data_IF_824253412025
#
_entry.id   IF_824253412025
#
_cell.length_a   1.000
_cell.length_b   1.000
_cell.length_c   1.000
_cell.angle_alpha   90.00
_cell.angle_beta   90.00
_cell.angle_gamma   90.00
#
_symmetry.space_group_name_H-M   'P 1'
#
loop_
_entity.id
_entity.type
_entity.pdbx_description
1 polymer ?
#
# COMPACT_ATOMS: atom_id res chain seq x y z
N UNK A 1 -16.40 13.11 -20.73
CA UNK A 1 -14.95 13.21 -20.58
C UNK A 1 -14.07 12.12 -20.50
N UNK A 2 -12.97 12.31 -20.19
CA UNK A 2 -11.98 11.17 -19.44
C UNK A 2 -12.16 12.35 -18.00
N UNK A 3 -11.82 11.04 -16.78
CA UNK A 3 -11.83 11.38 -15.61
C UNK A 3 -10.49 12.38 -15.70
N UNK A 4 -10.56 13.82 -14.95
CA UNK A 4 -9.84 14.32 -14.16
C UNK A 4 -9.41 13.95 -12.71
N UNK A 5 -8.09 13.31 -12.18
CA UNK A 5 -8.00 13.09 -10.85
C UNK A 5 -7.97 14.45 -10.27
N UNK A 6 -7.67 15.45 -10.49
CA UNK A 6 -7.56 16.56 -9.83
C UNK A 6 -8.92 17.05 -9.05
N UNK A 7 -9.77 16.75 -9.39
CA UNK A 7 -10.93 17.07 -9.40
C UNK A 7 -11.76 16.01 -8.40
N UNK A 8 -11.28 14.93 -8.41
CA UNK A 8 -11.58 13.88 -7.66
C UNK A 8 -11.04 13.93 -6.04
N UNK A 9 -9.31 13.94 -5.96
CA UNK A 9 -8.98 13.69 -5.13
C UNK A 9 -9.27 14.51 -4.00
N UNK A 10 -9.52 13.74 -2.69
CA UNK A 10 -9.46 14.60 -1.45
C UNK A 10 -8.59 15.23 -0.89
N UNK A 11 -8.40 16.75 -1.07
CA UNK A 11 -7.03 17.73 -0.48
C UNK A 11 -6.51 18.11 0.65
N UNK A 12 -7.70 17.73 1.32
CA UNK A 12 -7.70 17.88 2.90
C UNK A 12 -6.57 16.90 3.55
N UNK A 13 -6.56 16.11 2.98
CA UNK A 13 -5.41 14.75 3.70
C UNK A 13 -4.42 14.33 2.41
N UNK A 14 -3.18 14.78 3.21
CA UNK A 14 -2.53 14.05 2.67
C UNK A 14 -1.15 13.55 3.37
N UNK A 15 0.00 13.61 2.92
CA UNK A 15 1.67 12.96 3.60
C UNK A 15 1.22 11.57 4.17
N UNK A 16 2.23 11.29 4.92
CA UNK A 16 2.07 10.11 5.28
C UNK A 16 1.27 9.32 6.74
N UNK A 17 1.27 10.21 7.34
CA UNK A 17 0.43 10.07 8.29
C UNK A 17 -0.64 10.94 8.54
N UNK A 18 -1.83 9.59 8.07
CA UNK A 18 -3.42 9.33 8.36
C UNK A 18 -4.13 8.97 9.67
N UNK A 19 -4.61 9.74 10.96
CA UNK A 19 -5.07 8.98 11.37
C UNK A 19 -6.74 9.57 11.80
N UNK A 20 -7.40 8.69 11.97
CA UNK A 20 -9.21 8.29 12.80
C UNK A 20 -9.70 10.03 12.60
N UNK A 21 -9.06 10.89 12.96
CA UNK A 21 -8.94 12.55 13.58
C UNK A 21 -9.20 13.32 12.23
N UNK A 22 -8.16 12.92 11.25
CA UNK A 22 -8.03 13.76 10.24
C UNK A 22 -8.98 13.40 9.60
N UNK A 23 -10.06 11.88 9.00
CA UNK A 23 -11.49 11.66 8.63
C UNK A 23 -12.52 12.34 9.16
N UNK A 24 -12.56 12.83 10.16
CA UNK A 24 -14.05 13.18 10.68
C UNK A 24 -14.40 13.93 9.84
N UNK A 25 -13.90 15.32 9.18
CA UNK A 25 -14.34 16.19 8.66
C UNK A 25 -14.97 16.01 7.25
N UNK A 26 -14.13 14.91 7.00
CA UNK A 26 -14.65 14.04 5.10
C UNK A 26 -15.79 13.29 5.35
N UNK A 27 -15.46 12.47 6.72
CA UNK A 27 -16.29 11.97 7.03
C UNK A 27 -18.09 12.77 7.11
N UNK A 28 -18.12 13.45 7.92
CA UNK A 28 -19.45 14.14 8.19
C UNK A 28 -19.85 14.98 6.89
N UNK A 29 -18.70 15.55 5.88
CA UNK A 29 -19.15 15.88 4.59
C UNK A 29 -19.83 14.94 3.56
N UNK A 30 -19.63 13.33 3.71
CA UNK A 30 -19.98 12.72 3.06
C UNK A 30 -21.55 11.94 3.22
N UNK A 31 -21.22 12.13 4.66
CA UNK A 31 -22.68 11.33 5.93
C UNK A 31 -24.10 11.44 5.11
N UNK A 32 -24.19 12.60 4.78
CA UNK A 32 -25.33 13.01 4.25
C UNK A 32 -25.59 12.07 2.78
N UNK A 33 -24.59 11.72 2.10
CA UNK A 33 -24.88 10.90 0.35
C UNK A 33 -24.97 9.07 1.07
N UNK A 34 -24.02 9.25 1.79
CA UNK A 34 -23.59 7.97 2.02
C UNK A 34 -23.78 7.23 3.34
N UNK A 35 -24.35 5.75 3.94
CA UNK A 35 -24.10 5.71 5.14
C UNK A 35 -23.11 5.21 6.48
N UNK A 36 -23.07 6.08 6.98
CA UNK A 36 -21.65 5.66 8.10
C UNK A 36 -22.11 4.94 9.54
N UNK A 37 -21.59 4.12 9.95
CA UNK A 37 -21.35 3.75 11.11
C UNK A 37 -20.27 2.97 11.73
N UNK A 38 -20.44 3.56 13.18
CA UNK A 38 -19.17 2.59 13.74
C UNK A 38 -19.61 1.11 14.21
N UNK A 39 -18.51 0.50 13.26
CA UNK A 39 -18.85 -1.04 13.49
C UNK A 39 -18.45 -1.57 15.14
N UNK A 40 -17.30 -0.49 15.96
CA UNK A 40 -16.79 -1.49 17.05
C UNK A 40 -15.70 -0.37 17.57
N UNK A 41 -15.07 -0.41 18.76
CA UNK A 41 -14.11 0.61 19.39
C UNK A 41 -12.63 -0.85 19.30
N UNK A 42 -11.87 0.28 19.27
CA UNK A 42 -10.01 -0.34 19.20
C UNK A 42 -9.51 -0.53 20.58
N UNK A 43 -8.44 -1.00 20.83
CA UNK A 43 -8.22 -1.19 22.38
C UNK A 43 -8.31 0.07 23.07
N UNK A 44 -7.66 0.95 22.14
CA UNK A 44 -7.76 2.31 23.20
C UNK A 44 -9.18 3.07 22.82
N UNK A 45 -10.03 2.42 22.83
CA UNK A 45 -11.45 2.85 22.34
C UNK A 45 -11.98 3.93 21.11
N UNK A 46 -10.50 3.79 20.42
CA UNK A 46 -11.22 4.83 19.49
C UNK A 46 -11.91 3.71 18.22
N UNK A 47 -13.12 5.26 17.63
CA UNK A 47 -14.15 4.70 16.92
C UNK A 47 -13.84 4.00 15.48
N UNK A 48 -13.58 2.54 15.31
CA UNK A 48 -13.48 1.75 13.69
C UNK A 48 -14.93 2.16 13.55
N UNK A 49 -14.80 3.27 12.51
CA UNK A 49 -15.79 3.41 11.13
C UNK A 49 -15.98 2.80 9.93
N UNK A 50 -16.89 2.25 9.65
CA UNK A 50 -17.32 2.04 8.00
C UNK A 50 -17.70 2.97 7.42
N UNK A 51 -18.01 3.14 6.17
CA UNK A 51 -19.08 3.58 4.93
C UNK A 51 -19.77 2.63 3.85
N UNK A 52 -21.16 2.63 3.81
CA UNK A 52 -21.57 2.11 2.85
C UNK A 52 -22.27 2.64 2.05
N UNK A 53 -21.66 2.67 0.84
CA UNK A 53 -22.39 2.94 -0.64
C UNK A 53 -22.43 1.86 -1.87
N UNK A 54 -24.00 2.45 -2.80
CA UNK A 54 -24.70 1.79 -3.21
C UNK A 54 -25.48 0.66 -2.69
N UNK A 55 -26.24 0.28 -3.64
CA UNK A 55 -27.31 -0.68 -3.33
C UNK A 55 -27.37 -2.14 -4.17
N UNK A 56 -26.47 -2.48 -4.99
CA UNK A 56 -26.72 -3.51 -6.08
C UNK A 56 -26.04 -4.66 -5.38
N UNK A 57 -26.62 -5.61 -6.28
CA UNK A 57 -26.07 -7.25 -5.09
C UNK A 57 -24.86 -7.80 -5.66
N UNK A 58 -24.19 -7.12 -5.89
CA UNK A 58 -22.95 -7.06 -6.20
C UNK A 58 -22.04 -6.65 -4.72
N UNK A 59 -21.54 -7.34 -4.10
CA UNK A 59 -20.93 -6.77 -2.74
C UNK A 59 -19.46 -6.96 -2.67
N UNK A 60 -18.64 -5.44 -2.26
CA UNK A 60 -17.34 -5.53 -2.30
C UNK A 60 -17.01 -5.33 -0.70
N UNK A 61 -16.31 -5.72 0.14
CA UNK A 61 -15.73 -5.69 1.19
C UNK A 61 -14.14 -4.51 1.13
N UNK A 62 -13.78 -3.71 1.37
CA UNK A 62 -12.25 -2.71 1.36
C UNK A 62 -12.06 -2.48 2.71
N UNK A 63 -10.78 -2.23 2.95
CA UNK A 63 -10.20 -2.15 4.60
C UNK A 63 -8.92 -1.13 4.57
N UNK A 64 -8.29 -0.79 4.56
CA UNK A 64 -7.20 0.14 4.57
C UNK A 64 -6.82 0.08 6.38
N UNK A 65 -5.41 0.38 6.53
CA UNK A 65 -4.61 0.97 7.71
C UNK A 65 -5.12 -0.31 8.81
N UNK A 66 -5.09 -1.71 8.24
CA UNK A 66 -4.91 -2.66 9.56
C UNK A 66 -3.69 -2.45 10.35
N UNK A 67 -2.42 -1.93 9.19
CA UNK A 67 -1.05 -1.78 9.69
C UNK A 67 -1.46 0.12 9.63
N UNK A 68 -1.28 0.33 11.20
CA UNK A 68 -1.60 1.92 11.38
C UNK A 68 -0.66 2.65 10.74
N UNK A 69 0.43 2.39 10.19
CA UNK A 69 1.89 3.29 9.05
C UNK A 69 1.67 3.15 8.07
N UNK A 70 0.47 2.49 7.44
CA UNK A 70 -0.11 2.30 5.67
C UNK A 70 -0.80 2.87 5.21
N UNK A 71 -1.38 4.67 5.16
CA UNK A 71 -2.01 5.62 5.01
C UNK A 71 -2.29 5.17 3.32
N UNK A 72 -0.99 5.55 2.77
CA UNK A 72 -1.20 5.54 1.26
C UNK A 72 -3.13 5.07 0.41
N UNK A 73 -3.05 3.84 1.00
CA UNK A 73 -4.46 3.45 0.22
C UNK A 73 -6.29 3.78 1.18
N UNK A 74 -5.84 4.18 2.32
CA UNK A 74 -6.93 5.07 2.87
C UNK A 74 -7.03 6.14 2.41
N UNK A 75 -6.01 7.16 1.96
CA UNK A 75 -6.38 8.44 0.81
C UNK A 75 -7.01 7.80 -0.22
N UNK A 76 -6.56 6.97 -1.04
CA UNK A 76 -7.25 6.75 -2.34
C UNK A 76 -8.47 6.17 -2.13
N UNK A 77 -9.29 5.49 -0.86
CA UNK A 77 -10.34 5.21 -0.74
C UNK A 77 -11.00 6.44 -0.53
N UNK A 78 -10.52 7.71 0.03
CA UNK A 78 -11.17 9.07 -0.29
C UNK A 78 -11.55 9.45 -1.26
N UNK A 79 -10.38 9.29 -2.25
CA UNK A 79 -10.40 9.97 -4.20
C UNK A 79 -11.73 8.68 -4.39
N UNK A 80 -11.91 7.31 -3.93
CA UNK A 80 -12.69 6.76 -4.43
C UNK A 80 -14.10 7.42 -3.81
N UNK A 81 -14.20 7.56 -3.40
CA UNK A 81 -15.80 8.37 -2.46
C UNK A 81 -16.10 9.36 -3.18
N UNK A 82 -15.29 10.25 -3.03
CA UNK A 82 -15.35 11.48 -4.01
C UNK A 82 -15.60 11.18 -5.20
N UNK A 83 -15.38 10.20 -6.14
CA UNK A 83 -15.45 9.57 -7.21
C UNK A 83 -17.12 9.06 -7.48
N UNK A 84 -17.32 8.24 -6.31
CA UNK A 84 -18.60 7.66 -6.39
C UNK A 84 -19.71 8.71 -6.08
N UNK A 85 -19.49 9.66 -5.20
CA UNK A 85 -20.65 11.19 -5.45
C UNK A 85 -20.18 12.03 -5.97
N UNK A 86 -19.54 11.37 -7.55
CA UNK A 86 -19.65 12.68 -8.37
C UNK A 86 -20.62 12.97 -9.10
N UNK A 87 -21.85 11.77 -8.97
CA UNK A 87 -22.94 11.42 -10.17
C UNK A 87 -22.34 11.56 -11.45
N UNK A 88 -21.44 10.89 -12.21
CA UNK A 88 -21.05 10.43 -13.54
C UNK A 88 -21.87 9.15 -13.89
N UNK A 89 -21.68 9.33 -15.18
CA UNK A 89 -22.65 7.83 -15.59
C UNK A 89 -21.83 6.83 -15.04
N UNK A 90 -20.55 6.21 -15.08
CA UNK A 90 -19.49 5.31 -14.59
C UNK A 90 -20.12 5.45 -12.91
N UNK A 91 -19.91 6.43 -12.19
CA UNK A 91 -20.78 5.82 -10.37
C UNK A 91 -21.62 5.52 -10.42
N UNK A 92 -22.96 6.04 -11.07
CA UNK A 92 -24.26 5.56 -10.94
C UNK A 92 -24.63 4.13 -11.48
N UNK A 93 -23.42 4.05 -12.70
CA UNK A 93 -23.79 2.28 -12.90
C UNK A 93 -23.19 1.45 -11.69
N UNK A 94 -21.78 2.45 -11.31
CA UNK A 94 -21.16 0.99 -10.12
C UNK A 94 -21.97 0.91 -9.16
N UNK A 95 -22.46 2.31 -8.28
CA UNK A 95 -23.35 2.52 -7.37
C UNK A 95 -25.09 1.58 -7.85
N UNK A 96 -25.52 1.45 -8.76
CA UNK A 96 -26.50 0.48 -9.00
C UNK A 96 -26.80 -0.63 -8.96
N UNK A 97 -25.23 -1.27 -9.44
CA UNK A 97 -24.67 -2.69 -9.35
C UNK A 97 -23.68 -3.20 -8.24
N UNK A 98 -23.53 -2.68 -7.51
CA UNK A 98 -22.22 -2.58 -6.30
C UNK A 98 -22.89 -2.43 -4.96
N UNK A 99 -22.65 -2.65 -4.24
CA UNK A 99 -22.74 -2.12 -2.49
C UNK A 99 -21.39 -2.10 -2.26
N UNK A 100 -20.64 -1.17 -1.91
CA UNK A 100 -19.44 -1.44 -1.25
C UNK A 100 -19.67 -1.12 0.14
N UNK A 101 -18.85 -2.17 1.17
CA UNK A 101 -17.92 -1.60 2.29
C UNK A 101 -17.09 -1.04 2.73
N UNK A 102 -16.34 0.17 3.39
CA UNK A 102 -14.96 0.32 3.61
C UNK A 102 -15.09 0.69 4.81
N UNK A 103 -14.05 0.17 5.32
CA UNK A 103 -13.22 0.63 6.35
C UNK A 103 -11.99 1.05 6.48
N UNK A 104 -12.41 2.39 6.40
CA UNK A 104 -10.67 3.36 6.16
C UNK A 104 -9.87 3.40 6.99
N UNK A 105 -9.75 2.71 8.21
CA UNK A 105 -9.36 2.71 9.21
C UNK A 105 -9.31 1.69 9.98
N UNK A 106 -8.84 0.93 9.87
CA UNK A 106 -9.12 -0.58 10.84
C UNK A 106 -8.30 -0.38 12.03
N UNK A 107 -7.56 0.03 12.01
CA UNK A 107 -6.55 -0.62 13.36
C UNK A 107 -6.28 1.33 13.56
N UNK A 108 -7.25 2.57 14.29
CA UNK A 108 -7.00 3.91 14.55
C UNK A 108 -5.90 3.46 15.42
N UNK A 109 -5.73 3.22 16.59
CA UNK A 109 -4.41 2.96 17.53
C UNK A 109 -3.07 2.97 17.04
N UNK A 110 -2.91 2.41 16.05
CA UNK A 110 -1.57 1.55 15.73
C UNK A 110 -1.39 3.12 14.14
N UNK A 111 -2.79 3.61 13.63
CA UNK A 111 -2.68 4.73 12.81
C UNK A 111 -2.33 6.05 13.98
N UNK A 112 -2.33 6.29 15.28
CA UNK A 112 -2.32 7.70 15.80
C UNK A 112 -0.63 7.50 16.20
N UNK A 113 -0.53 5.77 16.53
CA UNK A 113 1.08 5.96 17.61
C UNK A 113 2.08 5.50 15.97
N UNK A 114 1.61 5.78 14.65
CA UNK A 114 2.04 5.69 13.64
C UNK A 114 3.21 3.93 13.85
N UNK A 115 2.35 3.41 13.87
CA UNK A 115 3.19 1.54 14.24
C UNK A 115 2.19 0.68 13.21
N UNK A 116 2.57 -0.14 12.81
CA UNK A 116 2.39 -1.54 11.77
C UNK A 116 1.32 -2.26 12.87
N UNK A 117 1.83 -2.69 14.23
CA UNK A 117 0.99 -3.13 14.89
C UNK A 117 -0.17 -2.43 15.60
N UNK A 118 -1.20 -2.79 16.52
CA UNK A 118 -2.55 -1.87 17.11
C UNK A 118 -1.38 -1.40 18.71
N UNK A 119 -2.44 -1.47 19.66
CA UNK A 119 -2.19 -0.63 20.75
C UNK A 119 -1.14 -1.99 21.81
N UNK A 120 -2.10 -3.31 21.66
CA UNK A 120 -1.09 -4.79 22.15
C UNK A 120 0.11 -4.85 21.96
N UNK A 121 0.54 -4.22 20.69
CA UNK A 121 1.81 -4.80 19.62
C UNK A 121 1.44 -5.78 18.98
N UNK A 122 0.07 -6.34 18.49
CA UNK A 122 0.03 -7.01 17.96
C UNK A 122 -0.48 -6.62 16.45
N UNK A 123 0.62 -7.67 15.32
CA UNK A 123 -0.02 -7.51 14.00
C UNK A 123 -1.27 -7.79 13.71
N UNK A 124 -2.72 -7.25 13.40
CA UNK A 124 -3.86 -7.74 12.80
C UNK A 124 -3.95 -8.45 11.75
N UNK A 125 -3.01 -8.28 10.61
CA UNK A 125 -3.05 -9.39 9.57
C UNK A 125 -1.55 -10.63 10.15
N UNK A 126 -1.74 -11.01 11.64
CA UNK A 126 -1.58 -11.96 11.77
C UNK A 126 -2.07 -12.91 12.76
N UNK A 127 -3.32 -12.50 13.05
CA UNK A 127 -4.87 -12.39 14.01
C UNK A 127 -5.83 -13.02 13.79
N UNK A 128 -6.13 -13.49 12.05
CA UNK A 128 -7.37 -13.63 11.25
C UNK A 128 -7.96 -14.99 12.08
N UNK A 129 -6.99 -16.02 12.41
CA UNK A 129 -7.77 -17.34 13.28
C UNK A 129 -8.53 -17.23 14.59
N UNK A 130 -7.41 -16.81 15.73
CA UNK A 130 -7.27 -16.45 17.06
C UNK A 130 -8.66 -15.50 17.48
N UNK A 131 -8.44 -14.23 16.64
CA UNK A 131 -8.81 -13.18 16.55
C UNK A 131 -8.82 -12.42 17.97
N UNK A 132 -7.71 -12.45 18.45
CA UNK A 132 -7.40 -11.36 20.08
C UNK A 132 -7.92 -10.49 19.70
N UNK A 133 -8.06 -9.28 19.12
CA UNK A 133 -7.91 -8.16 19.11
C UNK A 133 -9.40 -7.77 19.12
N UNK A 134 -9.72 -6.75 19.61
CA UNK A 134 -10.98 -6.33 19.19
C UNK A 134 -11.04 -5.61 17.93
N UNK A 135 -10.04 -4.78 17.08
CA UNK A 135 -10.37 -4.51 15.95
C UNK A 135 -10.15 -6.30 14.53
N UNK A 136 -9.46 -7.44 14.97
CA UNK A 136 -9.92 -8.23 14.38
C UNK A 136 -11.18 -8.73 14.16
N UNK A 137 -11.76 -8.79 15.83
CA UNK A 137 -12.95 -8.92 15.91
C UNK A 137 -14.29 -8.05 14.93
N UNK A 138 -13.97 -6.88 15.30
CA UNK A 138 -14.73 -5.77 14.57
C UNK A 138 -14.74 -6.28 12.78
N UNK A 139 -13.37 -6.56 11.96
CA UNK A 139 -12.97 -6.93 11.00
C UNK A 139 -14.19 -8.26 10.34
N UNK A 140 -13.97 -9.41 11.36
CA UNK A 140 -14.57 -10.47 11.25
C UNK A 140 -15.79 -10.43 11.32
N UNK A 141 -16.58 -9.65 12.06
CA UNK A 141 -18.11 -9.18 12.02
C UNK A 141 -18.74 -8.35 11.15
N UNK A 142 -17.89 -7.81 10.49
CA UNK A 142 -18.25 -7.06 9.57
C UNK A 142 -18.43 -7.93 8.41
N UNK A 143 -17.17 -8.65 7.85
CA UNK A 143 -17.35 -9.72 6.94
C UNK A 143 -18.58 -10.94 7.10
N UNK A 144 -18.66 -11.35 8.17
CA UNK A 144 -19.91 -12.42 8.53
C UNK A 144 -21.51 -11.73 7.99
N UNK A 145 -21.41 -10.42 8.97
CA UNK A 145 -22.30 -10.04 8.50
C UNK A 145 -23.20 -9.26 6.84
N UNK A 146 -22.11 -9.39 6.66
CA UNK A 146 -22.24 -8.29 5.05
C UNK A 146 -22.35 -9.24 4.30
N UNK A 147 -21.26 -10.12 4.51
CA UNK A 147 -20.88 -11.60 2.80
C UNK A 147 -20.78 -11.42 2.03
N UNK A 148 -19.31 -10.14 1.67
CA UNK A 148 -18.84 -9.88 0.64
C UNK A 148 -19.08 -11.35 -0.30
N UNK A 149 -19.03 -10.68 -2.05
CA UNK A 149 -18.50 -11.06 -2.89
C UNK A 149 -17.33 -10.96 -2.99
N UNK A 150 -16.69 -10.04 -2.83
CA UNK A 150 -14.98 -9.39 -3.61
C UNK A 150 -14.58 -8.71 -1.63
N UNK A 151 -13.08 -8.74 -1.94
CA UNK A 151 -12.39 -8.57 -0.90
C UNK A 151 -10.99 -7.68 -1.47
N UNK A 152 -10.94 -6.48 -0.89
CA UNK A 152 -10.01 -5.55 -1.32
C UNK A 152 -9.29 -5.43 -0.05
N UNK A 153 -7.93 -6.21 0.07
CA UNK A 153 -7.06 -6.12 1.40
C UNK A 153 -6.01 -4.74 1.41
N UNK A 154 -5.97 -3.88 1.50
CA UNK A 154 -5.66 -2.61 1.32
C UNK A 154 -4.15 -2.15 2.06
N UNK A 155 -2.61 -2.08 1.73
CA UNK A 155 -1.63 -2.32 2.48
C UNK A 155 -0.48 -1.06 1.82
N UNK A 156 0.82 -0.65 2.31
CA UNK A 156 1.47 0.45 1.75
C UNK A 156 3.05 -1.17 2.05
N UNK A 157 3.91 -1.11 1.01
CA UNK A 157 4.91 -1.30 0.68
C UNK A 157 6.00 -0.35 1.08
N UNK A 158 7.42 -0.90 1.59
CA UNK A 158 8.57 0.13 1.92
C UNK A 158 9.14 0.45 0.89
N UNK A 159 10.06 1.57 0.52
CA UNK A 159 11.06 2.47 -0.92
C UNK A 159 12.00 0.78 -1.38
N UNK A 160 12.01 0.40 -0.65
CA UNK A 160 13.25 -1.17 -1.19
C UNK A 160 12.27 -1.56 -1.95
N UNK A 161 11.29 -2.28 -2.77
CA UNK A 161 11.01 -2.71 -3.17
C UNK A 161 10.86 -2.60 -4.90
N UNK A 162 11.25 -3.78 -5.66
CA UNK A 162 11.34 -3.13 -7.33
C UNK A 162 10.40 -4.22 -8.27
N UNK A 163 10.64 -4.11 -9.50
CA UNK A 163 9.58 -4.76 -10.19
C UNK A 163 10.68 -6.07 -10.81
N UNK A 164 11.07 -7.58 -10.29
CA UNK A 164 11.94 -8.31 -11.04
C UNK A 164 13.68 -7.72 -10.88
N UNK A 165 13.97 -8.00 -11.68
CA UNK A 165 15.44 -7.49 -11.03
C UNK A 165 15.43 -6.07 -12.10
N UNK A 166 15.21 -4.99 -12.37
CA UNK A 166 14.75 -3.91 -12.52
C UNK A 166 15.06 -2.99 -11.82
N UNK A 167 15.87 -1.62 -12.40
CA UNK A 167 15.61 -0.27 -11.50
C UNK A 167 14.63 0.45 -11.92
N UNK A 168 13.49 -0.45 -11.62
CA UNK A 168 12.29 0.09 -11.47
C UNK A 168 11.11 0.08 -10.29
N UNK A 169 10.95 1.00 -9.35
CA UNK A 169 10.72 0.75 -8.01
C UNK A 169 9.24 -0.26 -8.67
N UNK A 170 8.91 -0.90 -7.20
CA UNK A 170 7.58 -1.53 -7.48
C UNK A 170 6.60 -0.20 -6.90
N UNK A 171 6.00 0.75 -7.70
CA UNK A 171 5.15 1.80 -7.10
C UNK A 171 3.63 1.18 -6.84
N UNK A 172 2.98 -0.03 -7.65
CA UNK A 172 2.04 -0.68 -6.71
C UNK A 172 2.26 -2.62 -7.11
N UNK A 173 1.94 -3.00 -5.63
CA UNK A 173 2.26 -4.14 -6.27
C UNK A 173 0.48 -5.15 -5.94
N UNK A 174 0.23 -6.29 -6.64
CA UNK A 174 -0.68 -7.69 -5.78
C UNK A 174 -0.22 -8.70 -5.67
N UNK A 175 -1.26 -9.08 -4.93
CA UNK A 175 -1.11 -10.61 -4.89
C UNK A 175 -2.59 -10.91 -4.76
N UNK A 176 -2.58 -12.10 -4.99
CA UNK A 176 -3.92 -13.14 -5.47
C UNK A 176 -3.79 -13.70 -3.92
N UNK A 177 -4.21 -13.88 -2.85
CA UNK A 177 -3.72 -15.27 -1.55
C UNK A 177 -3.98 -16.03 -1.89
N UNK A 178 -2.81 -17.14 -0.92
CA UNK A 178 -3.05 -18.38 -1.41
C UNK A 178 -4.28 -19.07 -0.20
N UNK A 179 -5.20 -20.03 -0.55
CA UNK A 179 -6.03 -20.21 0.09
C UNK A 179 -5.06 -21.69 0.72
N UNK A 180 -4.40 -22.40 0.80
CA UNK A 180 -3.65 -23.43 0.84
C UNK A 180 -1.57 -23.30 0.99
N UNK A 181 -1.83 -24.46 1.57
CA UNK A 181 -0.18 -24.19 1.70
C UNK A 181 0.65 -24.95 0.82
N UNK A 182 -0.04 -25.80 -0.49
CA UNK A 182 0.52 -25.88 -1.62
C UNK A 182 0.25 -24.84 -2.87
N UNK A 183 -0.73 -23.52 -2.26
CA UNK A 183 -0.48 -21.98 -3.58
C UNK A 183 -1.35 -22.66 -4.65
N UNK A 184 -2.49 -23.66 -4.50
CA UNK A 184 -3.31 -24.07 -5.53
C UNK A 184 -3.89 -22.84 -6.26
N UNK A 185 -4.82 -22.68 -7.26
CA UNK A 185 -5.51 -22.02 -7.40
C UNK A 185 -7.00 -22.53 -7.72
N UNK A 186 -7.56 -22.33 -6.85
CA UNK A 186 -9.04 -22.37 -6.48
C UNK A 186 -9.66 -20.83 -7.20
N UNK A 187 -10.95 -21.71 -7.80
CA UNK A 187 -11.68 -20.90 -8.65
C UNK A 187 -11.48 -19.18 -7.97
N UNK A 188 -11.79 -19.08 -6.71
CA UNK A 188 -12.23 -17.88 -5.97
C UNK A 188 -10.23 -17.08 -6.07
N UNK A 189 -9.58 -17.80 -6.18
CA UNK A 189 -8.45 -17.07 -6.43
C UNK A 189 -8.30 -17.20 -7.86
N UNK A 190 -8.54 -17.67 -9.07
CA UNK A 190 -8.58 -17.51 -9.98
C UNK A 190 -9.17 -15.93 -10.68
N UNK A 191 -10.78 -15.71 -10.01
CA UNK A 191 -11.02 -14.44 -9.87
C UNK A 191 -10.23 -13.45 -9.55
N UNK A 192 -9.59 -13.43 -7.99
CA UNK A 192 -8.92 -12.33 -8.11
C UNK A 192 -7.61 -12.38 -8.77
N UNK A 193 -7.13 -13.15 -9.16
CA UNK A 193 -5.80 -13.30 -10.27
C UNK A 193 -6.67 -12.81 -12.04
N UNK A 194 -7.69 -12.68 -11.97
CA UNK A 194 -8.35 -12.22 -13.13
C UNK A 194 -8.34 -10.64 -12.68
N UNK A 195 -8.85 -10.26 -11.92
CA UNK A 195 -9.01 -8.64 -11.39
C UNK A 195 -7.44 -7.77 -11.53
N UNK A 196 -6.87 -8.74 -10.69
CA UNK A 196 -5.14 -7.88 -10.86
C UNK A 196 -4.76 -7.88 -12.26
N UNK A 197 -4.82 -9.24 -12.93
CA UNK A 197 -4.70 -8.72 -14.84
C UNK A 197 -5.19 -7.41 -15.30
N UNK A 198 -6.57 -6.99 -14.91
CA UNK A 198 -7.37 -6.20 -15.64
C UNK A 198 -6.75 -4.69 -14.80
N UNK A 199 -6.35 -4.94 -13.80
CA UNK A 199 -5.40 -3.49 -13.05
C UNK A 199 -4.21 -3.43 -13.27
N UNK A 200 -3.26 -4.70 -13.43
CA UNK A 200 -2.05 -4.47 -14.01
C UNK A 200 -2.51 -3.56 -14.99
N UNK A 201 -2.97 -4.29 -16.66
CA UNK A 201 -3.49 -3.76 -17.81
C UNK A 201 -3.84 -2.26 -18.36
N UNK A 202 -4.65 -1.85 -16.88
CA UNK A 202 -4.84 -0.26 -16.84
C UNK A 202 -3.70 0.32 -16.28
N UNK A 203 -2.65 0.11 -14.90
CA UNK A 203 -1.49 0.79 -14.76
C UNK A 203 -0.48 0.83 -15.92
N UNK A 204 -0.02 -0.54 -16.68
CA UNK A 204 0.61 -0.41 -17.44
C UNK A 204 0.89 1.12 -17.96
N UNK A 205 -0.23 1.63 -18.56
CA UNK A 205 -0.71 2.38 -19.69
C UNK A 205 -0.19 4.45 -18.86
N UNK A 206 -0.14 3.83 -17.35
CA UNK A 206 0.29 5.49 -17.02
C UNK A 206 2.49 5.14 -16.11
N UNK A 207 2.18 3.67 -15.52
CA UNK A 207 3.13 3.54 -14.61
C UNK A 207 4.24 2.44 -15.30
N UNK A 208 4.33 1.85 -16.59
CA UNK A 208 5.04 1.04 -17.18
C UNK A 208 5.79 0.14 -16.92
N UNK A 209 5.99 -0.90 -16.22
CA UNK A 209 7.06 -2.08 -15.50
C UNK A 209 7.06 -1.08 -14.02
N UNK A 210 6.56 -0.80 -13.42
CA UNK A 210 6.23 -0.55 -11.79
C UNK A 210 5.33 -0.88 -11.16
N UNK A 211 4.55 -2.14 -11.90
CA UNK A 211 3.67 -2.98 -11.36
C UNK A 211 3.94 -4.04 -11.17
N UNK A 212 4.41 -4.72 -9.92
CA UNK A 212 4.49 -6.18 -8.96
C UNK A 212 3.91 -7.17 -9.11
N UNK A 213 3.99 -8.14 -8.74
CA UNK A 213 3.48 -9.42 -7.70
C UNK A 213 3.87 -9.43 -6.90
N UNK A 214 3.38 -9.41 -5.06
CA UNK A 214 3.69 -9.39 -4.10
C UNK A 214 4.27 -11.72 -3.50
N UNK A 215 4.48 -11.15 -2.53
CA UNK A 215 4.87 -12.80 -1.97
C UNK A 215 3.92 -13.66 -1.61
N UNK A 216 3.51 -14.13 -2.42
CA UNK A 216 2.52 -15.27 -1.92
C UNK A 216 2.62 -16.84 -1.41
N UNK A 217 3.21 -16.51 -0.31
CA UNK A 217 3.65 -17.44 1.13
C UNK A 217 2.69 -17.47 1.58
N UNK A 218 1.88 -18.73 1.73
CA UNK A 218 0.53 -19.38 2.37
C UNK A 218 0.67 -18.82 3.86
N UNK A 219 -0.39 -17.85 4.45
CA UNK A 219 -0.35 -18.10 6.34
C UNK A 219 -1.88 -18.10 6.74
N UNK A 220 -2.08 -18.69 7.60
CA UNK A 220 -3.74 -18.88 7.47
C UNK A 220 -4.43 -17.47 8.76
N UNK A 221 -2.99 -16.76 9.10
CA UNK A 221 -3.37 -16.09 10.02
C UNK A 221 -3.13 -14.68 9.46
N UNK A 222 -3.05 -14.84 8.81
CA UNK A 222 -2.89 -13.25 7.21
C UNK A 222 -4.72 -13.42 6.76
N UNK A 223 -5.34 -12.14 6.92
CA UNK A 223 -6.43 -11.91 6.83
C UNK A 223 -7.12 -12.28 5.21
N UNK A 224 -5.96 -11.71 4.25
CA UNK A 224 -6.40 -11.84 2.56
C UNK A 224 -6.47 -13.59 3.08
N UNK A 225 -5.58 -14.38 2.95
CA UNK A 225 -5.68 -15.76 3.28
C UNK A 225 -7.09 -16.59 3.61
N UNK A 226 -7.26 -16.00 5.03
CA UNK A 226 -8.46 -16.31 5.60
C UNK A 226 -9.77 -16.05 4.38
N UNK A 227 -10.08 -14.95 3.93
CA UNK A 227 -10.69 -14.43 3.32
C UNK A 227 -10.82 -15.68 1.62
N UNK A 228 -9.75 -15.83 1.32
CA UNK A 228 -9.91 -16.54 0.03
C UNK A 228 -9.88 -17.99 0.76
N UNK A 229 -9.68 -18.69 2.04
CA UNK A 229 -9.74 -20.00 2.32
C UNK A 229 -11.65 -20.28 2.92
N UNK A 230 -11.93 -18.65 3.25
CA UNK A 230 -13.50 -18.93 3.38
C UNK A 230 -14.01 -18.70 1.96
N UNK A 231 -13.31 -19.08 0.64
CA UNK A 231 -13.90 -18.81 -0.69
C UNK A 231 -15.13 -17.33 -1.21
N UNK A 232 -14.26 -16.58 -0.94
CA UNK A 232 -14.07 -14.80 -1.41
C UNK A 232 -13.50 -14.91 -1.57
N UNK A 233 -13.41 -14.37 -3.24
CA UNK A 233 -12.37 -13.50 -3.65
C UNK A 233 -11.69 -12.71 -3.16
N UNK A 234 -10.29 -12.60 -2.47
CA UNK A 234 -9.36 -11.32 -2.67
C UNK A 234 -8.61 -11.25 -3.35
N UNK A 235 -8.14 -9.66 -3.18
CA UNK A 235 -7.36 -8.82 -3.59
C UNK A 235 -6.41 -7.93 -2.96
N UNK A 236 -4.83 -8.33 -2.58
CA UNK A 236 -4.54 -7.77 -1.81
C UNK A 236 -3.78 -6.57 -2.01
N UNK A 237 -4.08 -5.46 -2.22
CA UNK A 237 -2.82 -4.07 -2.88
C UNK A 237 -1.75 -3.80 -2.10
N UNK A 238 -0.48 -3.46 -2.50
CA UNK A 238 0.65 -3.23 -1.99
C UNK A 238 0.92 -1.50 -2.50
N UNK A 239 1.00 -0.68 -1.71
CA UNK A 239 1.44 0.52 -2.36
C UNK A 239 2.60 0.75 -2.15
N UNK A 240 3.18 1.29 -2.97
CA UNK A 240 4.79 1.08 -3.18
C UNK A 240 5.37 2.45 -3.39
N UNK A 241 6.98 2.89 -3.81
CA UNK A 241 7.45 3.91 -4.09
C UNK A 241 6.96 4.22 -5.39
N UNK A 242 6.89 5.76 -6.19
CA UNK A 242 7.00 6.50 -7.32
C UNK A 242 8.13 7.37 -7.41
N UNK A 243 9.15 7.08 -8.30
CA UNK A 243 10.14 7.73 -7.63
C UNK A 243 10.34 9.66 -7.70
N UNK A 244 10.41 9.94 -6.26
CA UNK A 244 10.42 11.53 -5.95
C UNK A 244 9.60 11.29 -5.24
N UNK A 245 7.91 10.55 -4.95
CA UNK A 245 7.48 10.87 -3.94
C UNK A 245 7.24 9.88 -2.81
N UNK A 246 7.99 10.45 -1.39
CA UNK A 246 7.74 9.89 -0.66
C UNK A 246 6.85 10.16 0.32
N UNK A 247 5.76 11.33 0.09
CA UNK A 247 4.74 11.02 0.60
C UNK A 247 3.46 10.75 0.15
N UNK A 248 3.69 9.79 -0.73
CA UNK A 248 2.92 9.08 -1.76
C UNK A 248 1.68 9.55 -2.39
N UNK A 249 1.99 10.74 -2.49
CA UNK A 249 0.97 11.52 -3.35
C UNK A 249 0.07 10.61 -4.73
N UNK A 250 1.27 10.47 -6.21
CA UNK A 250 1.42 10.06 -7.08
C UNK A 250 1.41 8.49 -6.66
N UNK A 251 1.73 7.52 -5.80
CA UNK A 251 1.06 6.30 -5.59
C UNK A 251 -0.43 6.16 -5.07
N UNK A 252 -1.06 7.24 -4.35
CA UNK A 252 -2.24 7.24 -4.24
C UNK A 252 -3.30 7.12 -5.38
N UNK A 253 -2.79 7.88 -6.39
CA UNK A 253 -3.68 7.93 -7.69
C UNK A 253 -3.72 6.72 -8.05
N UNK A 254 -2.75 6.19 -8.54
CA UNK A 254 -2.48 5.03 -9.27
C UNK A 254 -3.33 3.86 -8.13
N UNK A 255 -3.08 3.61 -7.02
CA UNK A 255 -4.15 3.25 -6.19
C UNK A 255 -5.68 3.00 -6.26
N UNK A 256 -6.34 4.09 -6.33
CA UNK A 256 -7.33 4.69 -7.06
C UNK A 256 -7.58 4.50 -8.12
N UNK A 257 -6.65 4.39 -9.43
CA UNK A 257 -7.43 3.82 -10.37
C UNK A 257 -7.13 2.61 -11.00
N UNK A 258 -6.41 1.46 -9.84
CA UNK A 258 -6.72 0.34 -10.05
C UNK A 258 -7.85 0.19 -8.84
N UNK A 259 -8.41 0.41 -8.02
CA UNK A 259 -9.86 0.21 -7.12
C UNK A 259 -10.28 0.08 -8.19
N UNK A 260 -10.83 1.60 -8.87
CA UNK A 260 -12.08 1.89 -10.07
C UNK A 260 -11.87 1.00 -11.12
N UNK A 261 -11.10 0.62 -11.39
CA UNK A 261 -11.16 -0.76 -12.45
C UNK A 261 -11.76 -1.80 -12.15
N UNK A 262 -10.89 -2.13 -10.76
CA UNK A 262 -11.37 -3.51 -10.61
C UNK A 262 -12.93 -3.75 -10.43
N UNK A 263 -13.66 -2.30 -9.90
CA UNK A 263 -14.79 -2.01 -9.14
C UNK A 263 -15.78 -2.12 -10.57
N UNK A 264 -14.97 -1.68 -11.54
CA UNK A 264 -15.66 -1.47 -12.84
C UNK A 264 -16.00 -2.78 -13.41
N UNK A 265 -14.57 -3.26 -13.75
CA UNK A 265 -14.92 -4.71 -13.94
C UNK A 265 -15.63 -5.90 -12.93
N UNK A 266 -15.77 -5.37 -11.84
CA UNK A 266 -16.84 -6.14 -10.84
C UNK A 266 -18.23 -5.59 -11.81
N UNK A 267 -18.72 -4.66 -11.78
CA UNK A 267 -19.84 -3.70 -11.48
C UNK A 267 -20.59 -4.00 -13.04
N UNK A 268 -19.60 -4.61 -13.89
CA UNK A 268 -19.77 -4.98 -15.80
C UNK A 268 -19.80 -6.32 -15.86
N UNK A 269 -19.79 -7.36 -15.10
CA UNK A 269 -19.39 -8.74 -14.87
C UNK A 269 -18.64 -8.90 -16.08
N UNK A 270 -17.37 -8.25 -16.75
CA UNK A 270 -16.61 -8.56 -17.32
C UNK A 270 -14.86 -9.35 -17.24
N UNK A 271 -15.18 -9.45 -16.03
CA UNK A 271 -14.13 -10.70 -15.92
C UNK A 271 -13.78 -11.63 -16.22
N UNK A 272 -14.31 -12.46 -17.40
CA UNK A 272 -14.46 -13.44 -18.48
C UNK A 272 -13.29 -12.57 -19.64
N UNK A 273 -12.92 -11.34 -19.83
CA UNK A 273 -12.24 -11.02 -20.72
C UNK A 273 -10.86 -10.79 -20.54
N UNK A 274 -10.71 -11.49 -19.19
CA UNK A 274 -8.78 -11.21 -18.61
C UNK A 274 -8.72 -12.61 -18.57
N UNK A 275 -7.21 -13.28 -18.80
CA UNK A 275 -7.13 -14.68 -18.73
C UNK A 275 -6.19 -14.76 -17.42
N UNK A 276 -6.46 -15.29 -16.87
CA UNK A 276 -6.03 -15.81 -15.36
C UNK A 276 -4.62 -16.25 -15.32
N UNK A 277 -4.38 -16.78 -16.62
CA UNK A 277 -2.59 -17.14 -16.34
C UNK A 277 -1.76 -15.75 -16.81
N UNK A 278 -2.64 -14.62 -17.16
CA UNK A 278 -1.61 -13.65 -17.07
C UNK A 278 -1.21 -12.82 -16.15
N UNK A 279 -1.68 -13.65 -15.06
CA UNK A 279 -1.25 -13.12 -13.67
C UNK A 279 0.11 -13.26 -13.36
N UNK A 280 0.68 -14.41 -13.90
CA UNK A 280 2.05 -15.06 -14.10
C UNK A 280 2.96 -14.26 -14.81
N UNK A 281 2.50 -13.02 -15.57
CA UNK A 281 3.26 -12.58 -16.21
C UNK A 281 3.96 -11.11 -15.85
N UNK A 282 3.41 -11.06 -14.34
CA UNK A 282 3.51 -10.22 -13.94
C UNK A 282 4.98 -10.06 -13.00
N UNK A 283 5.96 -9.34 -13.01
CA UNK A 283 7.03 -9.51 -12.30
C UNK A 283 6.61 -9.54 -11.12
N UNK A 284 7.65 -10.74 -10.11
CA UNK A 284 7.55 -11.04 -8.67
C UNK A 284 7.92 -9.31 -8.25
N UNK A 285 7.91 -8.93 -7.01
CA UNK A 285 8.74 -7.95 -6.35
C UNK A 285 10.13 -8.71 -5.78
N UNK A 286 11.03 -7.61 -5.82
CA UNK A 286 12.73 -8.12 -5.53
C UNK A 286 12.72 -6.60 -4.12
N UNK A 287 13.75 -6.82 -3.84
CA UNK A 287 14.54 -6.06 -2.11
C UNK A 287 15.77 -5.44 -2.64
N UNK A 288 16.05 -4.70 -4.11
CA UNK A 288 16.80 -4.32 -4.75
C UNK A 288 17.65 -3.04 -4.49
N UNK A 289 16.29 -2.09 -3.59
CA UNK A 289 16.20 -0.50 -3.83
C UNK A 289 16.73 -0.35 -2.30
N UNK A 290 17.73 1.04 -2.08
CA UNK A 290 18.33 1.93 -1.13
C UNK A 290 17.62 3.17 -1.33
N UNK A 291 17.25 4.15 -0.28
CA UNK A 291 16.76 5.47 -0.66
C UNK A 291 18.55 6.24 -0.70
N UNK A 292 18.86 5.91 -0.97
CA UNK A 292 20.69 6.81 -1.34
C UNK A 292 21.00 5.77 -1.42
N UNK A 293 22.24 5.65 -2.40
CA UNK A 293 23.38 4.93 -2.72
C UNK A 293 24.51 6.30 -2.46
N UNK A 294 25.56 5.96 -2.13
CA UNK A 294 26.75 6.73 -2.51
C UNK A 294 27.68 5.84 -3.01
N UNK A 295 28.32 5.70 -4.17
CA UNK A 295 29.57 4.87 -4.47
C UNK A 295 30.89 5.34 -4.42
N UNK A 296 31.80 4.73 -4.49
CA UNK A 296 33.16 5.32 -4.41
C UNK A 296 33.44 6.08 -3.16
N UNK A 297 32.97 5.69 -1.80
CA UNK A 297 33.23 6.74 -1.02
C UNK A 297 35.02 6.14 -0.54
N UNK A 298 35.39 7.04 0.21
CA UNK A 298 36.96 6.70 1.16
C UNK A 298 36.78 5.95 1.79
N UNK A 299 37.13 4.82 1.79
CA UNK A 299 36.92 3.63 3.14
C UNK A 299 37.81 3.85 3.98
N UNK A 300 37.40 3.80 5.19
CA UNK A 300 38.80 3.74 6.14
C UNK A 300 39.42 2.02 6.63
N UNK A 301 38.86 1.22 6.15
CA UNK A 301 39.08 -0.08 6.34
C UNK A 301 39.21 -0.85 5.27
N UNK A 302 40.73 -1.43 4.88
CA UNK A 302 41.09 -2.05 3.88
C UNK A 302 40.32 -3.73 3.21
N UNK A 303 39.62 -3.86 4.38
CA UNK A 303 38.50 -5.40 3.98
C UNK A 303 37.35 -4.96 2.89
N UNK A 304 36.96 -3.54 2.88
CA UNK A 304 36.29 -3.22 1.92
C UNK A 304 36.25 -2.62 0.51
N UNK A 305 37.83 -2.67 -0.09
CA UNK A 305 38.34 -2.03 -1.12
C UNK A 305 38.60 -0.77 -0.85
N UNK A 306 39.17 -0.33 -2.03
CA UNK A 306 39.74 1.19 -2.05
C UNK A 306 38.58 2.10 -2.79
N UNK A 307 37.01 1.14 -3.30
CA UNK A 307 36.31 2.35 -3.94
C UNK A 307 35.03 1.48 -3.95
N UNK A 308 34.17 1.38 -2.01
CA UNK A 308 33.36 0.98 -1.72
C UNK A 308 31.57 2.20 -1.98
N UNK A 309 30.75 0.95 -2.03
CA UNK A 309 29.63 1.80 -1.58
C UNK A 309 28.94 1.63 -0.28
N UNK A 310 28.13 2.90 0.26
CA UNK A 310 27.05 2.69 1.04
C UNK A 310 26.02 3.20 0.71
N UNK A 311 25.07 2.11 1.00
CA UNK A 311 23.51 1.53 1.06
C UNK A 311 22.99 2.84 2.00
N UNK A 312 21.94 3.49 1.90
CA UNK A 312 20.88 4.38 3.45
C UNK A 312 19.68 3.81 2.78
N UNK A 313 18.98 3.53 4.20
CA UNK A 313 17.89 2.84 3.57
C UNK A 313 17.56 4.05 4.84
N UNK A 314 15.80 4.90 4.80
CA UNK A 314 15.10 5.83 5.23
C UNK A 314 14.10 4.76 6.52
N UNK A 315 14.19 5.29 7.33
CA UNK A 315 13.11 4.96 8.30
C UNK A 315 12.20 6.13 9.23
N UNK A 316 11.09 6.10 9.08
CA UNK A 316 10.29 6.47 9.10
C UNK A 316 9.22 6.75 10.84
N UNK A 317 9.55 8.11 11.16
CA UNK A 317 9.80 8.47 12.58
C UNK A 317 8.84 9.84 12.64
N UNK A 318 7.60 9.10 13.49
CA UNK A 318 6.58 10.25 13.77
C UNK A 318 7.14 11.39 15.14
N UNK A 319 7.23 12.51 14.41
CA UNK A 319 7.86 13.37 14.92
C UNK A 319 7.25 14.65 15.16
N UNK A 320 6.36 15.26 15.85
CA UNK A 320 5.78 16.50 16.42
C UNK A 320 4.21 16.00 15.45
N UNK A 321 3.83 14.95 15.36
CA UNK A 321 2.34 14.95 14.17
C UNK A 321 3.09 14.77 12.55
N UNK A 322 4.47 14.30 12.53
CA UNK A 322 5.08 14.87 10.82
C UNK A 322 5.94 13.59 10.87
N UNK A 323 6.07 12.81 9.95
CA UNK A 323 6.82 11.94 9.53
C UNK A 323 8.14 11.93 9.21
N UNK A 324 9.15 12.09 9.70
CA UNK A 324 10.25 12.38 9.20
C UNK A 324 11.28 11.24 8.39
N UNK A 325 11.55 10.91 7.29
CA UNK A 325 12.73 9.79 6.87
C UNK A 325 14.07 10.33 7.36
N UNK A 326 14.77 8.96 8.81
CA UNK A 326 15.76 9.42 9.07
C UNK A 326 16.83 8.75 8.40
N UNK A 327 17.50 8.66 8.04
CA UNK A 327 18.49 7.56 7.50
C UNK A 327 19.41 7.24 8.11
N UNK A 328 19.28 5.39 7.80
CA UNK A 328 19.82 4.51 8.51
C UNK A 328 21.01 3.62 7.34
N UNK A 329 21.97 3.67 7.79
CA UNK A 329 23.21 3.15 7.11
C UNK A 329 23.09 1.64 7.19
N UNK A 330 22.77 0.83 6.05
CA UNK A 330 22.37 -0.22 5.79
C UNK A 330 23.25 -1.54 5.39
N UNK A 331 23.77 -1.10 4.38
CA UNK A 331 25.20 -1.45 3.50
C UNK A 331 26.30 -1.06 3.48
N UNK A 332 27.36 -1.84 3.69
CA UNK A 332 28.65 -0.83 2.82
C UNK A 332 29.26 -2.04 2.63
N UNK A 333 29.82 -1.70 1.06
CA UNK A 333 30.75 -2.52 0.18
C UNK A 333 30.75 -2.46 -1.49
N UNK A 334 30.75 -3.79 -1.88
CA UNK A 334 30.23 -4.22 -2.73
C UNK A 334 28.67 -4.08 -3.56
N UNK A 335 28.00 -2.97 -4.05
CA UNK A 335 26.63 -2.76 -4.17
C UNK A 335 25.77 -3.44 -5.63
N UNK A 336 26.94 -3.65 -6.25
CA UNK A 336 26.20 -4.63 -7.77
C UNK A 336 24.99 -5.10 -7.62
N UNK A 337 24.00 -4.71 -8.79
CA UNK A 337 23.06 -4.94 -8.61
C UNK A 337 21.73 -3.91 -7.91
N UNK A 338 22.06 -3.59 -6.98
CA UNK A 338 21.33 -2.50 -5.81
C UNK A 338 21.06 -1.21 -6.69
N UNK A 339 19.93 -0.63 -6.25
CA UNK A 339 19.49 0.35 -6.91
C UNK A 339 19.12 1.46 -5.75
N UNK A 340 19.49 2.79 -6.13
CA UNK A 340 18.98 3.89 -5.48
C UNK A 340 18.01 4.92 -5.70
N UNK A 341 17.13 5.03 -5.04
CA UNK A 341 16.33 6.04 -5.06
C UNK A 341 16.78 7.19 -5.98
N UNK A 342 18.30 7.48 -5.13
CA UNK A 342 19.12 8.80 -5.35
C UNK A 342 20.71 8.29 -5.80
N UNK A 343 21.27 8.51 -6.39
CA UNK A 343 22.42 8.11 -6.08
C UNK A 343 23.47 9.20 -6.25
N UNK A 344 24.64 9.22 -5.65
CA UNK A 344 25.79 10.03 -5.40
C UNK A 344 27.29 9.17 -5.73
N UNK A 345 27.94 9.97 -6.82
CA UNK A 345 29.09 9.29 -6.89
C UNK A 345 30.15 10.17 -6.69
N UNK A 346 30.77 9.66 -5.86
CA UNK A 346 32.03 10.58 -4.72
C UNK A 346 33.40 11.04 -5.78
N UNK A 347 33.53 10.41 -7.17
CA UNK A 347 34.58 10.70 -8.21
C UNK A 347 34.32 11.60 -8.63
N UNK A 348 32.85 12.25 -8.28
CA UNK A 348 32.63 14.00 -9.17
C UNK A 348 32.38 14.24 -8.01
N UNK A 349 33.57 15.60 -8.02
CA UNK A 349 33.46 16.76 -7.20
C UNK A 349 31.85 17.32 -7.10
N UNK A 350 31.06 17.51 -7.63
CA UNK A 350 29.10 18.10 -7.95
C UNK A 350 28.44 16.95 -6.74
N UNK A 351 28.80 15.83 -6.92
CA UNK A 351 28.06 14.94 -6.18
C UNK A 351 28.44 14.88 -4.52
N UNK A 352 29.91 15.06 -3.93
CA UNK A 352 30.37 15.25 -3.57
C UNK A 352 29.98 16.02 -2.49
N UNK A 353 30.26 17.44 -3.04
CA UNK A 353 29.83 18.73 -2.61
C UNK A 353 28.18 18.72 -2.19
N UNK A 354 27.49 18.18 -2.99
CA UNK A 354 25.91 18.02 -2.32
C UNK A 354 25.86 17.12 -1.35
N UNK A 355 26.55 15.71 -1.31
CA UNK A 355 26.74 15.45 0.62
C UNK A 355 27.43 16.00 1.84
N UNK A 356 28.69 16.65 1.13
CA UNK A 356 28.89 17.88 2.25
C UNK A 356 27.86 18.70 2.17
N UNK A 357 26.87 19.50 1.84
CA UNK A 357 26.39 19.98 2.01
C UNK A 357 24.58 19.75 2.74
N UNK A 358 24.21 17.91 3.40
CA UNK A 358 23.51 17.69 4.15
C UNK A 358 23.77 16.96 5.33
N UNK A 359 23.67 18.35 6.25
CA UNK A 359 23.83 17.72 7.62
C UNK A 359 23.72 16.75 7.94
N UNK A 360 22.57 16.25 7.88
CA UNK A 360 21.88 14.89 8.24
C UNK A 360 22.79 13.65 7.84
N UNK A 361 23.32 13.60 6.39
CA UNK A 361 23.67 12.59 5.71
C UNK A 361 25.02 12.66 6.00
N UNK A 362 25.46 13.76 6.12
CA UNK A 362 27.43 13.90 6.63
C UNK A 362 27.22 13.38 8.45
N UNK A 363 26.47 13.56 9.28
CA UNK A 363 26.61 13.09 10.40
C UNK A 363 26.48 11.29 10.58
N UNK A 364 25.53 11.25 9.41
CA UNK A 364 25.16 9.09 9.35
C UNK A 364 26.54 8.66 9.16
N UNK A 365 27.73 9.56 8.21
CA UNK A 365 28.44 9.08 7.52
C UNK A 365 29.74 8.93 8.41
N UNK A 366 29.68 10.30 8.89
CA UNK A 366 30.86 10.56 9.97
C UNK A 366 30.44 9.69 11.42
N UNK A 367 29.33 9.11 11.75
CA UNK A 367 29.25 8.30 13.11
C UNK A 367 29.29 7.32 12.52
N UNK A 368 30.01 6.59 11.45
CA UNK A 368 30.15 4.84 10.86
C UNK A 368 31.31 5.18 10.40
N UNK A 369 32.05 6.02 10.47
CA UNK A 369 33.58 6.16 10.38
C UNK A 369 33.95 6.40 8.74
N UNK A 370 33.25 6.77 8.18
CA UNK A 370 32.97 7.70 6.43
C UNK A 370 33.34 8.52 6.72
N UNK A 371 34.39 9.20 6.11
CA UNK A 371 34.78 10.76 6.49
C UNK A 371 35.12 11.38 4.85
N UNK A 372 34.84 12.39 4.73
CA UNK A 372 35.29 13.20 3.06
C UNK A 372 35.46 14.57 3.11
#
# INVERSE_FOLDING_TARGET
>A
MPLNYNDIKEVTINGRYVTDKHLDAFLDAVSKYFKIQTEGLSVEGRAIKSIALGKGDLKILMWSQMHGNESTTTKAVLDLINFLKSDSELSRYILKNCTLKIVPILNPDGAMAYTRANANGVDLNRDAQEKTQPESLVLRKIYEDFKPDYCFNLHDQRTLFNVGNTPRPATVSFLAPAHDPERSISETRGISMQLIVAMNEELQKFIPGQVGRYDDGFNSNCVGDTFQMLHTPTVLFESGHFPGDYDREETRKYIFMAMLRAIEVISQGTIHQYKRDSYFDIPDNNKLFYDVIIENIPIPEPKYGSNGSAAIQYVETLVNGKIQFKGKLEEIGNLQGKFGHKTYNCLFYKDLMKIKNKPELMDLLNSNGIFF
#
